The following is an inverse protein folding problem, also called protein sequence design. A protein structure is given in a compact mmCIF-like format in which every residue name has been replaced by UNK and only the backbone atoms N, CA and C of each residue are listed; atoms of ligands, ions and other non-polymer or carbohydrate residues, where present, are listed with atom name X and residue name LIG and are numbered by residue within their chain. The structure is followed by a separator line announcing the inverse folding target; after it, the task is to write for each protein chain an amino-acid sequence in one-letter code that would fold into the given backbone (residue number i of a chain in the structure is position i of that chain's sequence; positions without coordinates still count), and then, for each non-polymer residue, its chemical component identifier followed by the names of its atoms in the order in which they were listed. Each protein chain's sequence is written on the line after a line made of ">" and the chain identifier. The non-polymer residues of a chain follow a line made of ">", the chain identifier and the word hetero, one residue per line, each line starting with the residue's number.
data_IF_634814407481
#
_entry.id   IF_634814407481
#
_cell.length_a   1.000
_cell.length_b   1.000
_cell.length_c   1.000
_cell.angle_alpha   90.00
_cell.angle_beta   90.00
_cell.angle_gamma   90.00
#
_symmetry.space_group_name_H-M   'P 1'
#
loop_
_entity.id
_entity.type
_entity.pdbx_description
1 polymer ?
#
# COMPACT_ATOMS: atom_id res chain seq x y z
N UNK A 1 15.80 74.74 -10.15
CA UNK A 1 15.21 73.75 -8.67
C UNK A 1 15.57 72.39 -9.57
N UNK A 2 16.67 71.47 -9.23
CA UNK A 2 17.02 70.36 -10.11
C UNK A 2 17.10 69.34 -9.83
N UNK A 3 15.64 68.80 -10.26
CA UNK A 3 14.48 67.68 -10.36
C UNK A 3 16.05 66.00 -10.17
N UNK A 4 16.54 66.28 -11.21
CA UNK A 4 17.24 64.91 -11.53
C UNK A 4 18.23 64.64 -9.85
N UNK A 5 18.77 65.64 -9.22
CA UNK A 5 19.73 65.44 -7.77
C UNK A 5 18.73 64.66 -7.09
N UNK A 6 17.70 64.85 -6.98
CA UNK A 6 16.52 64.18 -5.98
C UNK A 6 16.21 62.66 -6.71
N UNK A 7 16.32 62.18 -7.50
CA UNK A 7 15.60 61.20 -8.01
C UNK A 7 16.80 59.72 -7.97
N UNK A 8 17.91 60.55 -8.52
CA UNK A 8 19.50 59.62 -7.58
C UNK A 8 19.48 59.39 -6.67
N UNK A 9 18.95 60.58 -5.44
CA UNK A 9 19.07 59.64 -4.33
C UNK A 9 18.00 58.96 -4.08
N UNK A 10 16.87 58.89 -4.19
CA UNK A 10 15.95 58.31 -3.84
C UNK A 10 15.85 56.62 -4.42
N UNK A 11 16.57 56.28 -6.14
CA UNK A 11 16.53 54.94 -6.54
C UNK A 11 17.66 54.12 -5.32
N UNK A 12 19.23 54.38 -4.82
CA UNK A 12 19.12 53.50 -3.91
C UNK A 12 19.05 53.40 -2.41
N UNK A 13 18.09 54.03 -2.17
CA UNK A 13 17.16 54.08 -0.86
C UNK A 13 15.85 53.00 -1.33
N UNK A 14 15.20 53.47 -2.65
CA UNK A 14 13.88 52.52 -2.94
C UNK A 14 14.47 51.22 -2.82
N UNK A 15 16.01 50.70 -3.59
CA UNK A 15 16.69 49.50 -3.49
C UNK A 15 16.81 48.40 -2.27
N UNK A 16 17.45 49.37 -1.42
CA UNK A 16 17.49 48.74 -0.29
C UNK A 16 16.13 48.96 0.84
N UNK A 17 15.40 49.38 0.46
CA UNK A 17 14.01 48.49 1.29
C UNK A 17 13.31 47.80 0.71
N UNK A 18 13.43 47.55 -0.90
CA UNK A 18 13.04 46.53 -1.91
C UNK A 18 13.72 44.87 -0.80
N UNK A 19 15.31 45.35 -1.02
CA UNK A 19 16.28 43.94 -0.90
C UNK A 19 16.03 43.82 0.96
N UNK A 20 15.46 44.67 1.59
CA UNK A 20 15.19 44.12 3.51
C UNK A 20 13.60 43.78 3.56
N UNK A 21 13.03 43.32 2.36
CA UNK A 21 11.44 43.43 2.39
C UNK A 21 11.18 41.59 2.14
N UNK A 22 12.23 41.10 1.90
CA UNK A 22 12.57 39.88 1.53
C UNK A 22 11.96 38.53 2.67
N UNK A 23 12.58 38.51 3.75
CA UNK A 23 11.92 37.33 4.88
C UNK A 23 10.49 37.44 5.38
N UNK A 24 9.57 37.37 5.18
CA UNK A 24 8.41 37.09 5.34
C UNK A 24 8.63 36.49 7.19
N UNK A 25 9.12 35.62 7.23
CA UNK A 25 9.13 35.07 8.75
C UNK A 25 10.92 34.82 8.59
N UNK A 26 11.41 34.82 9.89
CA UNK A 26 12.93 34.28 10.65
C UNK A 26 13.03 33.83 11.63
N UNK A 27 14.19 32.64 11.57
CA UNK A 27 14.04 32.34 12.80
C UNK A 27 15.28 33.30 13.64
N UNK A 28 15.93 34.51 13.17
CA UNK A 28 17.21 34.89 13.81
C UNK A 28 16.28 36.21 14.56
N UNK A 29 15.28 36.73 14.23
CA UNK A 29 14.77 38.13 14.60
C UNK A 29 13.16 37.97 15.59
N UNK A 30 12.86 38.22 16.51
CA UNK A 30 12.20 38.21 17.61
C UNK A 30 11.06 39.20 17.18
N UNK A 31 10.83 40.46 16.14
CA UNK A 31 10.13 41.18 15.63
C UNK A 31 9.14 40.29 14.57
N UNK A 32 10.26 39.08 13.89
CA UNK A 32 9.14 38.37 12.53
C UNK A 32 8.41 36.92 13.19
N UNK A 33 7.46 36.91 12.84
CA UNK A 33 6.77 35.38 12.84
C UNK A 33 8.29 34.33 12.93
N UNK A 34 7.79 33.22 13.40
CA UNK A 34 7.79 31.72 12.98
C UNK A 34 7.89 31.61 11.63
N UNK A 35 8.82 30.44 10.91
CA UNK A 35 8.57 29.88 9.68
C UNK A 35 7.73 29.03 9.36
N UNK A 36 6.82 29.27 8.61
CA UNK A 36 5.90 28.16 8.49
C UNK A 36 6.47 26.65 7.94
N UNK A 37 6.20 25.90 8.62
CA UNK A 37 6.78 24.72 7.65
C UNK A 37 5.16 23.43 7.92
N UNK A 38 4.85 23.43 6.41
CA UNK A 38 4.08 22.58 6.67
C UNK A 38 4.32 21.27 5.22
N UNK A 39 3.63 20.07 5.75
CA UNK A 39 3.73 18.86 5.47
C UNK A 39 2.44 18.18 5.27
N UNK A 40 2.52 17.74 3.30
CA UNK A 40 1.16 17.10 3.47
C UNK A 40 1.51 15.24 2.46
N UNK A 41 0.29 14.61 2.98
CA UNK A 41 0.78 13.19 2.81
C UNK A 41 0.02 12.95 0.88
N UNK A 42 1.02 12.14 0.32
CA UNK A 42 0.45 11.51 -1.16
C UNK A 42 0.90 10.77 -1.07
N UNK A 43 0.12 9.63 -1.90
CA UNK A 43 -0.16 8.42 -2.34
C UNK A 43 -0.24 8.73 -3.87
N UNK A 44 0.89 9.15 -4.62
CA UNK A 44 0.88 8.20 -5.97
C UNK A 44 1.45 7.59 -6.64
N UNK A 45 1.81 6.57 -5.79
CA UNK A 45 2.24 5.29 -5.97
C UNK A 45 1.63 4.42 -6.21
N UNK A 46 -0.08 4.65 -6.87
CA UNK A 46 -0.79 3.49 -7.37
C UNK A 46 -0.99 3.59 -9.31
N UNK A 47 -1.19 2.49 -9.37
CA UNK A 47 -1.53 2.47 -10.91
C UNK A 47 -1.94 3.53 -11.89
N UNK A 48 -2.47 4.80 -11.23
CA UNK A 48 -3.14 5.47 -11.68
C UNK A 48 -2.15 7.25 -12.01
N UNK A 49 -1.41 6.78 -11.35
CA UNK A 49 -0.08 8.25 -10.69
C UNK A 49 -0.71 8.95 -10.73
N UNK A 50 -1.85 8.84 -10.20
CA UNK A 50 -2.05 10.47 -9.43
C UNK A 50 -2.31 10.03 -8.10
N UNK A 51 -2.39 11.16 -7.33
CA UNK A 51 -2.94 11.71 -6.09
C UNK A 51 -4.15 10.87 -5.41
N UNK A 52 -3.93 9.73 -4.31
CA UNK A 52 -5.11 9.10 -4.00
C UNK A 52 -5.28 9.15 -2.17
N UNK A 53 -4.34 10.03 -1.89
CA UNK A 53 -4.23 9.70 -0.25
C UNK A 53 -5.74 10.37 0.32
N UNK A 54 -6.43 10.94 -0.29
CA UNK A 54 -7.24 12.05 0.69
C UNK A 54 -8.75 10.09 0.10
N UNK A 55 -8.63 10.35 -0.76
CA UNK A 55 -9.50 8.81 -1.39
C UNK A 55 -9.56 7.35 -0.39
N UNK A 56 -8.20 7.24 -0.17
CA UNK A 56 -7.90 5.76 0.58
C UNK A 56 -8.45 6.35 1.97
N UNK A 57 -7.74 7.47 2.75
CA UNK A 57 -7.69 7.73 4.35
C UNK A 57 -9.54 7.80 4.38
N UNK A 58 -10.42 8.36 3.45
CA UNK A 58 -11.73 8.74 3.80
C UNK A 58 -12.44 7.12 3.90
N UNK A 59 -11.78 6.32 2.70
CA UNK A 59 -12.88 5.24 2.60
C UNK A 59 -12.34 4.35 3.69
N UNK A 60 -11.29 4.39 4.45
CA UNK A 60 -10.65 3.08 5.66
C UNK A 60 -12.25 3.11 6.53
N UNK A 61 -12.33 1.84 6.79
CA UNK A 61 -13.35 1.34 7.57
C UNK A 61 -12.86 1.52 9.24
N UNK A 62 -11.92 1.32 9.27
CA UNK A 62 -11.60 1.60 10.36
C UNK A 62 -10.39 2.95 10.69
N UNK A 63 -9.20 2.58 11.01
CA UNK A 63 -8.37 3.95 11.98
C UNK A 63 -7.84 4.93 10.95
N UNK A 64 -8.31 6.44 10.91
CA UNK A 64 -7.85 7.39 9.89
C UNK A 64 -6.87 8.47 10.72
N UNK A 65 -5.68 7.71 10.54
CA UNK A 65 -4.58 8.69 10.91
C UNK A 65 -3.19 8.34 10.28
N UNK A 66 -2.12 8.97 10.34
CA UNK A 66 -1.08 8.61 10.09
C UNK A 66 -0.38 9.55 11.42
N UNK A 67 0.57 8.32 11.57
CA UNK A 67 1.95 8.33 12.75
C UNK A 67 3.34 9.13 11.96
N UNK A 68 3.51 10.26 12.69
CA UNK A 68 4.87 10.25 11.89
C UNK A 68 5.94 10.32 12.84
N UNK A 69 6.61 9.99 12.58
CA UNK A 69 7.80 9.62 13.64
C UNK A 69 9.17 10.49 12.88
N UNK A 70 9.76 11.64 13.94
CA UNK A 70 10.45 12.62 13.65
C UNK A 70 12.02 12.05 14.10
N UNK A 71 13.38 11.86 13.29
CA UNK A 71 14.53 11.47 13.85
C UNK A 71 15.38 12.66 13.39
N UNK A 72 16.27 12.86 14.03
CA UNK A 72 17.33 13.92 14.09
C UNK A 72 18.58 13.56 12.78
N UNK A 73 19.82 14.57 12.21
CA UNK A 73 20.40 13.96 11.46
C UNK A 73 21.30 12.83 11.50
N UNK A 74 21.28 12.24 13.04
CA UNK A 74 21.76 11.03 12.96
C UNK A 74 21.20 9.97 13.10
N UNK A 75 19.89 10.02 12.94
CA UNK A 75 18.93 8.90 13.20
C UNK A 75 18.43 8.60 14.32
N UNK A 76 18.66 9.22 15.35
CA UNK A 76 18.08 9.25 16.43
C UNK A 76 16.57 9.95 16.65
N UNK A 77 15.63 8.84 17.70
CA UNK A 77 14.36 9.68 17.47
C UNK A 77 14.00 10.63 18.38
N UNK A 78 13.70 11.38 18.22
CA UNK A 78 12.97 13.02 18.73
C UNK A 78 11.60 12.79 19.63
N UNK A 79 10.44 12.70 18.53
CA UNK A 79 9.54 12.81 19.15
C UNK A 79 8.49 11.83 18.14
N UNK A 80 7.20 11.86 18.28
CA UNK A 80 6.10 11.40 17.24
C UNK A 80 4.54 12.08 17.59
N UNK A 81 3.86 12.24 16.33
CA UNK A 81 2.85 12.55 16.01
C UNK A 81 1.47 11.93 15.65
N UNK A 82 0.71 12.07 16.64
CA UNK A 82 -0.46 10.96 15.64
C UNK A 82 -1.52 12.00 14.65
N UNK A 83 -1.57 12.11 13.63
CA UNK A 83 -2.24 13.18 12.45
C UNK A 83 -3.78 12.28 12.61
N UNK A 84 -4.37 12.81 12.96
CA UNK A 84 -5.81 12.30 13.14
C UNK A 84 -6.88 13.73 12.67
N UNK A 85 -8.34 13.00 12.38
CA UNK A 85 -9.51 14.27 12.50
C UNK A 85 -9.80 15.17 11.46
N UNK A 86 -9.59 16.44 11.76
CA UNK A 86 -9.73 17.75 11.27
C UNK A 86 -7.91 18.28 10.59
N UNK A 87 -7.19 17.40 11.28
CA UNK A 87 -5.80 17.98 10.77
C UNK A 87 -5.16 16.88 9.34
N UNK A 88 -5.90 15.68 9.37
CA UNK A 88 -6.01 14.67 8.66
C UNK A 88 -6.49 15.29 7.34
N UNK A 89 -8.16 15.66 7.42
CA UNK A 89 -8.53 16.18 6.48
C UNK A 89 -8.20 17.19 5.99
N UNK A 90 -7.57 17.64 6.10
CA UNK A 90 -6.89 19.16 5.74
C UNK A 90 -6.21 18.77 4.89
N UNK A 91 -4.97 17.77 5.12
CA UNK A 91 -3.77 17.44 5.02
C UNK A 91 -2.12 18.45 4.64
N UNK A 92 -2.45 19.01 5.86
CA UNK A 92 -1.38 19.98 6.42
C UNK A 92 -0.60 19.81 7.66
N UNK A 93 0.14 19.12 7.88
CA UNK A 93 0.83 19.03 8.83
C UNK A 93 1.87 20.07 9.43
N UNK A 94 1.64 21.22 10.48
CA UNK A 94 2.17 21.99 11.07
C UNK A 94 4.08 21.67 11.75
N UNK A 95 4.82 21.52 11.09
CA UNK A 95 6.05 21.63 11.55
C UNK A 95 7.05 22.52 12.21
N UNK A 96 6.49 23.43 11.98
CA UNK A 96 7.19 24.83 13.00
C UNK A 96 7.88 25.10 13.75
N UNK A 97 7.23 24.02 14.72
CA UNK A 97 8.27 23.71 16.47
C UNK A 97 9.19 23.19 15.87
N UNK A 98 9.39 22.46 15.09
CA UNK A 98 10.91 21.81 14.71
C UNK A 98 11.90 23.22 14.47
N UNK A 99 13.35 23.01 15.34
CA UNK A 99 14.11 24.25 14.78
C UNK A 99 14.72 23.78 12.85
N UNK A 100 15.69 24.67 12.74
CA UNK A 100 16.33 24.85 11.08
C UNK A 100 17.41 23.40 11.40
N UNK A 101 17.08 22.88 10.22
CA UNK A 101 17.80 21.54 10.64
C UNK A 101 17.71 20.56 9.55
N UNK A 102 18.54 19.37 9.58
CA UNK A 102 18.11 18.09 8.49
C UNK A 102 17.57 16.85 9.57
N UNK A 103 16.63 16.45 9.11
CA UNK A 103 15.79 15.19 9.93
C UNK A 103 15.40 14.00 9.12
N UNK A 104 15.36 12.76 9.60
CA UNK A 104 14.53 11.80 9.22
C UNK A 104 13.09 11.79 9.31
N UNK A 105 12.01 11.51 8.40
CA UNK A 105 10.84 11.39 8.71
C UNK A 105 10.01 9.82 8.61
N UNK A 106 9.53 9.09 9.68
CA UNK A 106 8.63 7.67 8.91
C UNK A 106 7.61 8.17 9.04
N UNK A 107 6.89 7.61 8.06
CA UNK A 107 4.93 8.07 8.31
C UNK A 107 4.72 6.36 8.19
N UNK A 108 3.49 6.52 9.18
CA UNK A 108 2.99 5.13 8.57
C UNK A 108 1.12 5.47 8.95
N UNK A 109 0.16 5.21 7.97
CA UNK A 109 -1.04 5.78 7.68
C UNK A 109 -1.98 4.55 7.77
N UNK A 110 -2.88 4.41 8.51
CA UNK A 110 -3.91 3.11 8.94
C UNK A 110 -3.47 2.22 10.27
N UNK A 111 -2.35 2.73 10.82
CA UNK A 111 -1.45 1.65 11.93
C UNK A 111 -2.31 1.75 12.76
N UNK A 112 -2.90 0.65 13.03
CA UNK A 112 -3.76 0.23 14.35
C UNK A 112 -3.97 -1.14 14.99
N UNK A 113 -4.36 -0.81 16.21
CA UNK A 113 -3.81 -2.05 17.54
C UNK A 113 -5.01 -3.56 17.31
N UNK A 114 -5.95 -3.38 16.52
CA UNK A 114 -6.93 -4.52 16.08
C UNK A 114 -6.13 -4.96 15.09
N UNK A 115 -5.22 -4.89 13.93
CA UNK A 115 -4.44 -5.47 13.01
C UNK A 115 -3.07 -5.52 13.02
N UNK A 116 -2.18 -5.17 14.11
CA UNK A 116 -1.00 -4.91 14.14
C UNK A 116 -0.25 -4.83 15.55
N UNK A 117 0.88 -4.97 15.75
CA UNK A 117 1.66 -4.92 16.44
C UNK A 117 3.13 -3.82 16.46
N UNK A 118 3.31 -2.66 17.11
CA UNK A 118 4.65 -2.49 16.54
C UNK A 118 5.16 -1.91 17.79
N UNK A 119 5.95 -1.07 18.48
CA UNK A 119 6.60 -0.64 19.41
C UNK A 119 7.18 1.11 19.29
N UNK A 120 6.32 1.86 19.66
CA UNK A 120 6.53 3.13 20.09
C UNK A 120 8.19 3.00 19.98
N UNK A 121 9.03 3.91 19.10
CA UNK A 121 10.27 4.37 19.74
C UNK A 121 10.26 5.06 20.81
N UNK A 122 11.11 4.24 21.58
CA UNK A 122 12.10 5.22 22.73
C UNK A 122 12.85 6.75 22.42
N UNK A 123 12.98 7.18 22.97
CA UNK A 123 14.17 8.31 23.23
C UNK A 123 15.55 7.92 23.18
N UNK A 124 16.04 8.38 21.48
CA UNK A 124 17.28 7.95 21.19
C UNK A 124 17.72 6.38 21.01
N UNK A 125 15.90 5.77 20.30
CA UNK A 125 16.52 4.64 19.69
C UNK A 125 16.34 5.51 18.28
N UNK A 126 17.05 3.94 17.66
CA UNK A 126 16.97 4.35 16.16
C UNK A 126 15.93 3.90 15.59
N UNK A 127 16.43 5.12 13.96
CA UNK A 127 15.13 4.45 12.94
C UNK A 127 14.79 2.92 12.40
N UNK A 128 16.33 2.35 12.61
CA UNK A 128 16.80 0.77 12.47
C UNK A 128 15.90 0.32 13.60
N UNK A 129 15.95 0.27 15.02
CA UNK A 129 14.76 -0.38 15.37
C UNK A 129 12.80 -0.45 15.46
N UNK A 130 12.69 -0.03 14.11
CA UNK A 130 11.47 0.09 14.31
C UNK A 130 10.88 -0.89 13.82
N UNK A 131 10.00 -1.68 14.07
CA UNK A 131 8.96 -2.89 13.58
C UNK A 131 7.85 -2.79 13.62
N UNK A 132 7.03 -3.11 12.46
CA UNK A 132 5.51 -3.45 12.82
C UNK A 132 5.52 -4.86 12.52
N UNK A 133 4.47 -5.88 12.95
CA UNK A 133 4.04 -7.04 12.26
C UNK A 133 2.12 -7.06 13.04
N UNK A 134 2.39 -7.90 11.54
CA UNK A 134 0.48 -8.71 11.61
C UNK A 134 0.44 -9.26 13.10
N UNK A 135 -0.72 -8.91 13.33
CA UNK A 135 -1.55 -9.83 14.46
C UNK A 135 -1.88 -10.95 13.83
N UNK A 136 -1.57 -12.24 13.89
CA UNK A 136 -1.64 -13.40 13.65
C UNK A 136 -2.27 -14.59 14.80
N UNK A 137 -3.40 -15.26 14.65
CA UNK A 137 -3.62 -16.25 14.96
C UNK A 137 -3.11 -17.42 14.52
N UNK A 138 -2.36 -17.99 15.43
CA UNK A 138 -1.10 -19.21 14.84
C UNK A 138 -0.98 -19.60 13.22
N UNK A 139 -0.06 -18.09 12.99
CA UNK A 139 0.30 -17.60 11.96
C UNK A 139 -0.83 -17.54 10.46
N UNK A 140 -1.90 -17.38 10.97
CA UNK A 140 -3.38 -17.56 10.35
C UNK A 140 -3.94 -15.92 10.41
N UNK A 141 -4.41 -15.37 9.30
CA UNK A 141 -4.95 -14.14 9.28
C UNK A 141 -6.19 -14.15 8.62
N UNK A 142 -7.84 -14.08 9.11
CA UNK A 142 -8.87 -14.21 8.38
C UNK A 142 -9.88 -13.37 8.37
N UNK A 143 -9.32 -12.07 8.79
CA UNK A 143 -10.17 -10.91 8.65
C UNK A 143 -9.71 -9.89 7.77
N UNK A 144 -10.69 -8.49 7.23
CA UNK A 144 -10.49 -7.81 7.07
C UNK A 144 -9.31 -6.73 7.14
N UNK A 145 -8.41 -6.36 6.60
CA UNK A 145 -7.25 -5.54 6.86
C UNK A 145 -7.97 -4.10 5.99
N UNK A 146 -7.44 -2.85 6.94
CA UNK A 146 -7.45 -1.56 6.65
C UNK A 146 -6.52 -0.96 5.95
N UNK A 147 -6.16 -0.20 5.14
CA UNK A 147 -5.69 0.38 4.21
C UNK A 147 -4.00 0.48 5.07
N UNK A 148 -2.61 -0.07 4.79
CA UNK A 148 -1.68 0.43 5.50
C UNK A 148 -0.74 0.55 4.51
N UNK A 149 -0.15 2.02 5.17
CA UNK A 149 0.20 2.74 4.05
C UNK A 149 1.50 3.07 5.31
N UNK A 150 3.07 3.35 4.06
CA UNK A 150 4.42 3.86 4.91
C UNK A 150 5.32 4.46 3.75
N UNK A 151 5.91 5.26 4.69
CA UNK A 151 6.97 6.44 3.76
C UNK A 151 7.70 7.00 4.49
N UNK A 152 9.03 7.13 4.17
CA UNK A 152 10.38 8.05 4.53
C UNK A 152 10.42 9.23 3.79
N UNK A 153 11.15 10.24 4.44
CA UNK A 153 11.49 11.45 3.96
C UNK A 153 12.57 12.19 4.57
N UNK A 154 13.37 12.45 3.64
CA UNK A 154 14.82 12.98 4.29
C UNK A 154 14.54 14.62 4.52
N UNK A 155 13.86 15.59 5.52
CA UNK A 155 13.27 16.88 5.08
C UNK A 155 14.31 17.77 6.26
N UNK A 156 14.60 18.60 5.06
CA UNK A 156 15.16 19.91 6.13
C UNK A 156 13.89 21.23 6.23
N UNK A 157 14.66 21.66 7.37
CA UNK A 157 14.29 23.10 7.43
C UNK A 157 15.12 24.46 7.43
N UNK A 158 14.82 24.82 6.65
CA UNK A 158 15.59 25.83 6.49
C UNK A 158 15.58 27.00 7.54
N UNK A 159 16.62 28.17 7.92
CA UNK A 159 16.90 28.99 8.71
C UNK A 159 15.53 29.68 8.34
N UNK A 160 15.00 30.18 7.45
CA UNK A 160 14.56 31.00 6.58
C UNK A 160 13.65 30.52 5.77
N UNK A 161 12.44 31.12 5.44
CA UNK A 161 11.09 31.19 4.83
C UNK A 161 10.40 29.84 4.99
N UNK A 162 9.07 30.27 4.35
CA UNK A 162 8.16 29.38 4.60
C UNK A 162 8.35 27.88 3.63
N UNK A 163 7.87 26.65 4.10
CA UNK A 163 7.89 25.49 2.89
C UNK A 163 6.52 24.58 3.23
N UNK A 164 6.69 24.29 2.32
CA UNK A 164 5.31 22.90 1.94
C UNK A 164 5.81 22.07 1.10
N UNK A 165 5.62 20.63 1.71
CA UNK A 165 6.60 19.81 1.60
C UNK A 165 5.66 18.38 0.68
N UNK A 166 5.75 17.85 0.42
CA UNK A 166 5.12 16.35 0.20
C UNK A 166 5.67 15.07 0.68
N UNK A 167 5.07 14.61 1.54
CA UNK A 167 5.68 13.53 1.93
C UNK A 167 5.05 11.98 1.24
N UNK A 168 5.83 11.33 0.46
CA UNK A 168 5.30 10.38 -0.26
C UNK A 168 4.84 9.07 0.54
N UNK A 169 3.76 8.30 -0.08
CA UNK A 169 3.74 6.93 0.42
C UNK A 169 3.22 5.70 -0.61
N UNK A 170 4.22 4.94 0.11
CA UNK A 170 3.26 3.53 -0.81
C UNK A 170 2.30 2.25 -0.03
N UNK A 171 1.30 1.86 -0.61
CA UNK A 171 0.63 0.96 0.00
C UNK A 171 0.99 -0.53 0.15
N UNK A 172 1.14 -1.01 1.55
CA UNK A 172 1.54 -2.36 1.65
C UNK A 172 0.80 -3.09 1.87
N UNK A 173 -0.94 -2.98 2.08
CA UNK A 173 -1.90 -3.96 1.87
C UNK A 173 -2.54 -3.63 0.80
N UNK A 174 -2.75 -5.60 0.19
CA UNK A 174 -3.39 -5.43 -1.08
C UNK A 174 -4.58 -6.42 -0.60
N UNK A 175 -5.85 -6.54 -1.72
CA UNK A 175 -6.80 -7.11 -1.76
C UNK A 175 -6.88 -7.84 -2.81
N UNK A 176 -7.17 -9.41 -2.96
CA UNK A 176 -7.22 -10.19 -4.06
C UNK A 176 -8.76 -10.84 -3.66
N UNK A 177 -9.50 -10.66 -4.81
CA UNK A 177 -10.51 -11.15 -4.90
C UNK A 177 -10.46 -12.35 -6.14
N UNK A 178 -10.99 -13.10 -5.50
CA UNK A 178 -10.93 -14.77 -6.17
C UNK A 178 -12.84 -15.46 -6.84
N UNK A 179 -12.71 -15.35 -8.15
CA UNK A 179 -14.16 -15.79 -8.72
C UNK A 179 -13.50 -16.91 -9.42
N UNK A 180 -14.44 -18.16 -9.01
CA UNK A 180 -14.32 -19.67 -9.58
C UNK A 180 -15.67 -19.96 -10.19
N UNK A 181 -16.02 -20.15 -11.44
CA UNK A 181 -16.95 -20.62 -12.23
C UNK A 181 -16.83 -21.62 -12.58
N UNK A 182 -18.14 -22.91 -12.39
CA UNK A 182 -17.80 -24.22 -12.78
C UNK A 182 -18.50 -23.91 -14.07
N UNK A 183 -17.57 -24.49 -15.49
CA UNK A 183 -17.99 -24.74 -16.66
C UNK A 183 -18.72 -25.97 -16.81
N UNK A 184 -19.08 -26.55 -16.08
CA UNK A 184 -20.44 -27.83 -15.93
C UNK A 184 -21.86 -26.96 -15.50
N UNK A 185 -22.54 -27.44 -16.26
CA UNK A 185 -24.12 -27.14 -15.78
C UNK A 185 -24.59 -28.04 -15.09
N UNK A 186 -24.86 -28.08 -13.52
CA UNK A 186 -25.75 -28.64 -12.94
C UNK A 186 -25.21 -29.29 -11.79
N UNK A 187 -23.90 -29.07 -11.14
CA UNK A 187 -23.35 -28.71 -9.61
C UNK A 187 -23.43 -27.65 -8.94
N UNK A 188 -24.34 -28.05 -7.95
CA UNK A 188 -24.79 -26.72 -7.04
C UNK A 188 -23.42 -26.75 -6.34
N UNK A 189 -23.38 -25.59 -6.36
CA UNK A 189 -21.49 -24.58 -6.05
C UNK A 189 -22.31 -24.00 -4.58
N UNK A 190 -21.36 -24.73 -3.55
CA UNK A 190 -21.76 -23.87 -1.94
C UNK A 190 -20.54 -23.53 -2.01
N UNK A 191 -20.31 -22.11 -0.95
CA UNK A 191 -19.15 -21.49 -0.51
C UNK A 191 -18.40 -22.24 0.17
N UNK A 192 -18.58 -23.50 0.95
CA UNK A 192 -17.79 -24.31 1.58
C UNK A 192 -17.42 -25.33 1.02
N UNK A 193 -17.61 -25.19 -0.81
CA UNK A 193 -16.94 -26.17 -1.92
C UNK A 193 -15.58 -26.11 -1.40
N UNK A 194 -14.60 -25.01 -1.79
CA UNK A 194 -13.38 -25.34 -1.56
C UNK A 194 -12.39 -24.50 -0.65
N UNK A 195 -11.42 -24.22 -0.44
CA UNK A 195 -10.44 -24.37 0.38
C UNK A 195 -9.53 -22.92 0.20
N UNK A 196 -9.80 -21.68 0.04
CA UNK A 196 -8.60 -20.63 -0.51
C UNK A 196 -7.83 -20.45 0.29
N UNK A 197 -6.39 -20.37 -0.07
CA UNK A 197 -5.29 -19.89 0.84
C UNK A 197 -4.34 -19.15 0.07
N UNK A 198 -3.51 -18.12 0.85
CA UNK A 198 -2.81 -17.35 0.36
C UNK A 198 -1.15 -17.37 1.24
N UNK A 199 -0.46 -17.83 1.18
CA UNK A 199 0.68 -17.89 2.05
C UNK A 199 2.04 -16.99 1.77
N UNK A 200 3.01 -16.35 2.26
CA UNK A 200 3.64 -14.95 2.19
C UNK A 200 4.65 -15.00 3.51
N UNK A 201 5.71 -14.51 3.37
CA UNK A 201 6.71 -14.24 4.27
C UNK A 201 6.76 -12.37 4.61
N UNK A 202 6.10 -12.21 4.28
CA UNK A 202 5.72 -10.45 4.78
C UNK A 202 4.71 -9.84 5.76
N UNK A 203 4.94 -10.58 6.80
CA UNK A 203 4.47 -10.81 8.19
C UNK A 203 5.03 -9.72 9.16
N UNK A 204 5.81 -9.30 9.20
CA UNK A 204 6.58 -8.30 9.50
C UNK A 204 7.70 -7.25 8.80
N UNK A 205 7.57 -5.79 9.03
CA UNK A 205 8.40 -4.83 8.53
C UNK A 205 9.25 -3.66 9.25
N UNK A 206 10.39 -3.92 8.71
CA UNK A 206 10.91 -2.53 9.24
C UNK A 206 10.56 -1.00 8.81
N UNK A 207 11.66 -0.34 9.42
CA UNK A 207 11.42 1.37 8.53
C UNK A 207 11.19 1.29 7.33
N UNK A 208 12.16 0.47 6.45
CA UNK A 208 12.56 0.82 5.39
C UNK A 208 11.59 0.03 4.36
N UNK A 209 10.52 -0.23 4.86
CA UNK A 209 9.35 -0.90 4.44
C UNK A 209 10.01 -2.74 3.78
N UNK A 210 10.43 -3.05 4.33
CA UNK A 210 11.38 -4.52 4.22
C UNK A 210 10.83 -5.74 5.06
N UNK A 211 10.84 -6.76 4.40
CA UNK A 211 10.46 -7.76 5.40
C UNK A 211 11.96 -8.35 6.30
N UNK A 212 11.45 -9.08 7.75
CA UNK A 212 12.71 -8.87 8.54
C UNK A 212 12.75 -10.43 8.81
N UNK A 213 11.03 -11.35 8.71
CA UNK A 213 11.53 -12.37 9.08
C UNK A 213 10.90 -13.42 7.62
N UNK A 214 11.58 -14.88 8.40
CA UNK A 214 10.99 -15.92 6.71
C UNK A 214 9.77 -16.24 7.87
N UNK A 215 8.61 -15.78 8.28
CA UNK A 215 7.73 -16.63 8.71
C UNK A 215 6.67 -16.55 8.10
N UNK A 216 6.25 -17.97 8.15
CA UNK A 216 5.14 -17.91 7.13
C UNK A 216 3.68 -17.71 7.61
N UNK A 217 2.99 -16.48 7.04
CA UNK A 217 1.72 -16.01 7.49
C UNK A 217 0.78 -16.86 6.59
N UNK A 218 0.12 -17.05 6.50
CA UNK A 218 -1.36 -17.78 5.95
C UNK A 218 -3.10 -16.90 6.14
N UNK A 219 -2.77 -16.35 5.09
CA UNK A 219 -3.97 -15.38 4.73
C UNK A 219 -4.84 -16.15 4.22
N UNK A 220 -6.64 -16.11 4.73
CA UNK A 220 -7.68 -16.31 4.45
C UNK A 220 -8.59 -16.11 3.93
N UNK A 221 -9.73 -16.12 3.33
CA UNK A 221 -10.90 -15.05 2.99
C UNK A 221 -11.42 -14.59 4.23
N UNK A 222 -12.07 -12.98 4.40
CA UNK A 222 -12.40 -12.61 5.07
C UNK A 222 -14.13 -12.92 4.43
N UNK A 223 -14.24 -12.69 2.88
CA UNK A 223 -15.65 -12.66 2.46
C UNK A 223 -15.16 -14.34 1.32
N UNK A 224 -16.32 -15.55 1.43
CA UNK A 224 -16.67 -16.27 0.83
C UNK A 224 -18.08 -16.86 0.64
N UNK A 225 -18.52 -16.49 -0.65
CA UNK A 225 -19.81 -16.48 -0.82
C UNK A 225 -20.29 -16.85 -2.31
N UNK A 226 -21.70 -17.49 -2.40
CA UNK A 226 -22.18 -17.92 -3.61
C UNK A 226 -22.45 -16.45 -4.55
N UNK A 227 -22.23 -15.98 -6.11
CA UNK A 227 -22.98 -15.09 -6.90
C UNK A 227 -23.81 -15.93 -7.87
N UNK A 228 -25.29 -15.51 -8.15
CA UNK A 228 -25.83 -15.85 -9.12
C UNK A 228 -25.76 -14.93 -10.57
N UNK A 229 -25.19 -15.20 -11.56
CA UNK A 229 -25.16 -14.46 -12.58
C UNK A 229 -26.52 -14.96 -13.25
N UNK A 230 -27.32 -13.99 -13.67
CA UNK A 230 -28.59 -14.31 -14.62
C UNK A 230 -28.14 -14.52 -15.96
N UNK A 231 -29.16 -14.90 -16.97
CA UNK A 231 -29.40 -14.43 -18.32
C UNK A 231 -29.77 -12.94 -18.36
N UNK A 232 -29.17 -12.21 -19.66
CA UNK A 232 -29.70 -10.52 -19.87
C UNK A 232 -30.98 -10.86 -19.76
N UNK A 233 -32.08 -11.46 -20.19
CA UNK A 233 -33.08 -11.62 -20.24
C UNK A 233 -34.25 -11.67 -17.95
N UNK A 234 -33.04 -11.88 -17.82
CA UNK A 234 -33.31 -12.00 -16.68
C UNK A 234 -33.68 -13.20 -16.03
N UNK A 235 -34.47 -13.79 -17.08
CA UNK A 235 -35.93 -14.83 -16.98
C UNK A 235 -34.74 -16.52 -16.24
N UNK A 236 -33.59 -16.83 -16.63
CA UNK A 236 -32.65 -17.89 -16.13
C UNK A 236 -31.27 -17.63 -15.48
N UNK A 237 -31.10 -18.56 -14.37
CA UNK A 237 -29.55 -18.55 -14.21
C UNK A 237 -28.59 -19.01 -15.53
N UNK A 238 -27.74 -17.85 -15.42
CA UNK A 238 -26.55 -18.04 -16.62
C UNK A 238 -25.33 -19.11 -16.16
N UNK A 239 -25.12 -18.70 -14.89
CA UNK A 239 -23.92 -19.29 -14.22
C UNK A 239 -24.29 -19.13 -12.39
N UNK A 240 -23.47 -19.96 -11.58
CA UNK A 240 -23.31 -19.42 -10.76
C UNK A 240 -21.53 -19.39 -10.56
N UNK A 241 -20.86 -18.43 -9.43
CA UNK A 241 -19.94 -18.44 -9.00
C UNK A 241 -19.38 -18.07 -7.76
N UNK A 242 -18.46 -19.01 -7.18
CA UNK A 242 -17.75 -19.01 -5.93
C UNK A 242 -16.76 -17.71 -5.67
N UNK A 243 -17.02 -16.24 -5.35
CA UNK A 243 -16.52 -15.41 -4.54
C UNK A 243 -16.03 -15.54 -3.82
N UNK A 244 -14.80 -14.92 -3.73
CA UNK A 244 -13.78 -14.95 -2.29
C UNK A 244 -12.83 -13.79 -2.27
N UNK A 245 -12.89 -12.93 -1.15
CA UNK A 245 -12.14 -12.13 -0.89
C UNK A 245 -10.90 -12.60 0.07
N UNK A 246 -9.77 -12.09 0.16
CA UNK A 246 -8.21 -11.98 1.26
C UNK A 246 -7.92 -10.95 1.00
N UNK A 247 -6.90 -10.79 1.95
CA UNK A 247 -5.74 -9.52 1.98
C UNK A 247 -4.49 -9.95 2.23
N UNK A 248 -3.72 -9.13 2.17
CA UNK A 248 -2.11 -9.72 2.35
C UNK A 248 -1.50 -8.23 2.49
N UNK A 249 -0.51 -8.52 3.04
CA UNK A 249 0.41 -7.14 3.00
C UNK A 249 1.71 -6.97 1.70
N UNK A 250 2.71 -6.54 2.00
CA UNK A 250 3.81 -6.05 0.71
C UNK A 250 3.95 -6.84 0.13
N UNK A 251 3.14 -7.25 -1.51
CA UNK A 251 4.04 -8.26 -2.36
C UNK A 251 5.36 -8.23 -2.91
N UNK A 252 6.05 -9.22 -2.19
CA UNK A 252 7.22 -9.20 -2.92
C UNK A 252 7.67 -9.93 -3.77
N UNK A 253 8.28 -9.38 -5.08
CA UNK A 253 8.79 -10.16 -5.97
C UNK A 253 9.90 -11.05 -6.17
N UNK A 254 9.64 -12.35 -6.32
CA UNK A 254 10.34 -13.67 -6.38
C UNK A 254 10.58 -14.16 -4.79
N UNK A 255 9.32 -13.72 -4.44
CA UNK A 255 9.40 -14.14 -2.53
C UNK A 255 8.58 -15.45 -2.55
N UNK A 256 8.50 -16.58 -1.65
CA UNK A 256 8.40 -17.93 -1.51
C UNK A 256 6.85 -17.85 -1.59
N UNK A 257 6.06 -16.89 -1.90
CA UNK A 257 4.70 -16.47 -1.80
C UNK A 257 3.48 -17.57 -2.30
N UNK A 258 2.78 -18.30 -1.94
CA UNK A 258 1.59 -19.05 -2.91
C UNK A 258 0.17 -18.72 -2.38
N UNK A 259 -0.47 -19.00 -4.09
CA UNK A 259 -2.13 -18.69 -4.03
C UNK A 259 -2.40 -20.53 -3.91
N UNK A 260 -3.05 -21.04 -3.09
CA UNK A 260 -3.23 -21.93 -3.39
C UNK A 260 -4.86 -22.49 -3.14
N UNK A 261 -5.87 -23.64 -3.95
CA UNK A 261 -7.06 -23.08 -4.32
C UNK A 261 -7.69 -25.51 -4.04
N UNK A 262 -7.92 -25.51 -3.13
CA UNK A 262 -8.35 -27.14 -2.76
C UNK A 262 -9.87 -27.36 -2.81
N UNK A 263 -10.36 -28.36 -3.70
CA UNK A 263 -11.83 -28.69 -3.47
C UNK A 263 -12.00 -29.49 -2.67
N UNK A 264 -13.37 -29.33 -1.47
CA UNK A 264 -12.98 -29.76 -0.01
C UNK A 264 -12.99 -31.22 -0.13
N UNK A 265 -13.58 -32.43 -1.22
CA UNK A 265 -13.63 -33.47 -1.04
C UNK A 265 -11.61 -34.03 -1.41
N UNK A 266 -11.20 -33.30 -1.89
CA UNK A 266 -9.92 -33.58 -2.21
C UNK A 266 -8.62 -33.40 -1.25
N UNK A 267 -8.07 -34.20 -1.48
CA UNK A 267 -6.54 -33.99 -0.35
C UNK A 267 -5.58 -32.53 -0.63
N UNK A 268 -5.59 -33.00 -2.22
CA UNK A 268 -4.71 -31.80 -2.33
C UNK A 268 -5.15 -30.98 -3.57
N UNK A 269 -4.42 -29.48 -3.26
CA UNK A 269 -5.24 -28.80 -4.00
C UNK A 269 -4.87 -28.77 -5.76
N UNK A 270 -5.75 -28.03 -6.35
CA UNK A 270 -6.10 -28.03 -7.95
C UNK A 270 -5.24 -26.88 -8.49
N UNK A 271 -5.41 -26.14 -8.01
CA UNK A 271 -3.93 -24.77 -8.11
C UNK A 271 -3.14 -24.19 -7.17
N UNK A 272 -2.12 -24.66 -7.07
CA UNK A 272 -0.88 -24.12 -6.16
C UNK A 272 -0.10 -23.98 -7.32
N UNK A 273 0.55 -22.45 -7.19
CA UNK A 273 1.50 -21.77 -7.69
C UNK A 273 2.05 -20.50 -7.10
N UNK A 274 3.13 -19.98 -7.54
CA UNK A 274 3.26 -18.71 -7.01
C UNK A 274 2.67 -17.33 -7.29
N UNK A 275 2.32 -16.71 -5.92
CA UNK A 275 1.17 -15.66 -6.12
C UNK A 275 2.23 -14.46 -7.36
N UNK A 276 3.14 -14.28 -6.54
CA UNK A 276 3.78 -12.68 -6.98
C UNK A 276 4.13 -12.73 -8.71
N UNK A 277 4.24 -14.20 -9.19
CA UNK A 277 4.56 -14.47 -10.55
C UNK A 277 3.34 -14.86 -11.14
N UNK A 278 2.07 -15.26 -10.81
CA UNK A 278 0.86 -15.15 -11.12
C UNK A 278 0.27 -14.11 -11.37
N UNK A 279 0.17 -12.92 -9.92
CA UNK A 279 -0.18 -11.51 -9.77
C UNK A 279 0.36 -10.52 -11.11
N UNK A 280 1.76 -11.19 -11.38
CA UNK A 280 2.45 -10.21 -12.34
C UNK A 280 2.19 -10.52 -13.93
N UNK A 281 1.01 -11.40 -14.47
CA UNK A 281 0.93 -11.87 -15.51
C UNK A 281 -0.18 -10.41 -15.86
N UNK A 282 -0.97 -10.20 -15.26
CA UNK A 282 -1.99 -8.68 -15.59
C UNK A 282 -0.99 -7.67 -15.81
N UNK A 283 -0.04 -7.58 -16.17
CA UNK A 283 0.91 -6.48 -15.83
C UNK A 283 1.09 -6.38 -17.44
N UNK A 284 0.53 -4.65 -17.35
CA UNK A 284 1.05 -4.29 -19.34
C UNK A 284 1.68 -3.67 -19.43
N UNK A 285 1.58 -4.67 -20.66
CA UNK A 285 3.27 -4.54 -21.13
C UNK A 285 3.25 -3.19 -21.48
N UNK A 286 2.72 -2.17 -22.07
CA UNK A 286 3.14 -0.66 -22.47
C UNK A 286 3.38 0.38 -21.35
N UNK A 287 3.06 -0.21 -20.30
CA UNK A 287 3.64 0.60 -19.06
C UNK A 287 4.80 0.66 -18.53
N UNK A 288 5.43 -0.37 -18.93
CA UNK A 288 7.12 -0.25 -18.25
C UNK A 288 7.30 -0.40 -16.95
N UNK A 289 6.40 -1.12 -16.15
CA UNK A 289 7.07 -1.16 -14.69
C UNK A 289 7.78 -2.41 -14.69
N UNK A 290 8.94 -2.19 -13.60
CA UNK A 290 9.20 -3.53 -13.26
C UNK A 290 8.27 -4.48 -12.24
N UNK A 291 8.67 -5.73 -11.54
CA UNK A 291 8.09 -6.79 -11.19
C UNK A 291 7.50 -5.83 -9.75
N UNK A 292 8.52 -5.57 -8.80
CA UNK A 292 8.12 -4.98 -7.84
C UNK A 292 7.32 -4.08 -7.62
N UNK A 293 7.61 -2.21 -8.55
CA UNK A 293 7.13 -1.64 -8.25
C UNK A 293 5.40 -1.68 -9.56
N UNK A 294 5.48 -2.35 -10.40
CA UNK A 294 4.03 -3.29 -10.42
C UNK A 294 3.39 -3.43 -8.53
N UNK A 295 3.63 -4.51 -8.14
CA UNK A 295 3.01 -5.43 -6.92
C UNK A 295 2.91 -4.12 -6.13
N UNK A 296 3.58 -3.40 -6.31
CA UNK A 296 3.60 -2.05 -4.55
C UNK A 296 2.87 -1.05 -5.46
N UNK A 297 2.20 -0.89 -7.00
CA UNK A 297 1.44 0.20 -7.34
C UNK A 297 -0.33 -0.27 -7.21
N UNK A 298 -0.14 -1.77 -7.48
CA UNK A 298 -1.33 -2.51 -7.56
C UNK A 298 -2.09 -3.24 -6.75
N UNK A 299 -2.80 -2.58 -6.12
CA UNK A 299 -3.70 -2.82 -4.76
C UNK A 299 -4.40 -3.69 -4.42
N UNK A 300 -4.69 -3.90 -5.43
CA UNK A 300 -6.50 -4.94 -5.58
C UNK A 300 -6.06 -5.82 -7.14
N UNK A 301 -6.39 -6.73 -7.14
CA UNK A 301 -6.17 -8.13 -7.47
C UNK A 301 -7.74 -9.38 -8.01
N UNK A 302 -8.15 -8.75 -9.13
CA UNK A 302 -9.39 -9.63 -9.55
C UNK A 302 -8.53 -10.99 -10.54
N UNK A 303 -9.39 -12.39 -9.93
CA UNK A 303 -8.32 -13.60 -10.80
C UNK A 303 -9.64 -14.43 -10.73
N UNK A 304 -9.89 -14.79 -12.07
CA UNK A 304 -11.37 -15.96 -12.21
C UNK A 304 -11.12 -16.91 -12.61
N UNK A 305 -10.76 -18.09 -12.11
CA UNK A 305 -11.01 -19.37 -12.72
C UNK A 305 -12.04 -20.05 -13.35
N UNK A 306 -11.86 -20.86 -13.80
CA UNK A 306 -13.15 -21.63 -14.63
C UNK A 306 -12.72 -23.15 -13.90
N UNK A 307 -13.48 -23.83 -13.87
CA UNK A 307 -13.44 -25.39 -13.20
C UNK A 307 -14.35 -26.32 -13.92
N UNK A 308 -14.03 -27.00 -14.15
CA UNK A 308 -14.65 -28.50 -14.56
C UNK A 308 -15.13 -29.35 -13.17
N UNK A 309 -15.96 -29.23 -13.05
CA UNK A 309 -16.43 -30.53 -11.59
C UNK A 309 -17.16 -31.93 -12.10
N UNK A 310 -16.58 -32.55 -11.91
CA UNK A 310 -16.93 -33.56 -11.90
C UNK A 310 -16.52 -35.34 -11.50
N UNK A 311 -17.27 -35.71 -10.52
CA UNK A 311 -17.21 -37.23 -10.22
C UNK A 311 -16.32 -36.89 -8.47
N UNK A 312 -16.80 -35.68 -8.22
CA UNK A 312 -16.13 -35.32 -7.04
C UNK A 312 -14.76 -34.52 -6.76
N UNK A 313 -14.36 -34.31 -8.08
CA UNK A 313 -12.88 -33.34 -7.95
C UNK A 313 -13.27 -32.52 -8.78
N UNK A 314 -12.01 -31.42 -9.12
CA UNK A 314 -12.10 -30.13 -9.79
C UNK A 314 -10.98 -30.18 -10.35
N UNK A 315 -11.22 -29.76 -11.82
CA UNK A 315 -9.70 -29.41 -12.41
C UNK A 315 -10.04 -27.94 -13.21
N UNK A 316 -9.05 -27.48 -13.13
CA UNK A 316 -8.70 -25.72 -13.47
C UNK A 316 -8.66 -25.70 -15.27
N UNK A 317 -9.40 -25.42 -15.94
CA UNK A 317 -9.14 -25.00 -16.73
C UNK A 317 -8.38 -24.25 -17.68
N UNK A 318 -8.28 -22.62 -16.97
CA UNK A 318 -7.93 -21.58 -17.09
C UNK A 318 -7.96 -20.94 -16.21
N UNK A 319 -7.48 -19.73 -15.88
CA UNK A 319 -7.32 -18.19 -15.16
C UNK A 319 -7.46 -17.21 -15.65
N UNK A 320 -8.15 -16.50 -15.35
CA UNK A 320 -8.31 -15.17 -16.26
C UNK A 320 -7.66 -14.18 -15.70
N UNK A 321 -6.87 -13.35 -15.49
CA UNK A 321 -5.81 -12.38 -14.94
C UNK A 321 -6.18 -11.33 -15.66
N UNK A 322 -6.63 -10.16 -15.62
CA UNK A 322 -7.32 -8.93 -16.36
C UNK A 322 -6.86 -8.89 -17.52
N UNK A 323 -8.08 -10.14 -18.34
CA UNK A 323 -8.31 -10.07 -19.79
C UNK A 323 -7.38 -10.66 -20.33
N UNK A 324 -6.16 -11.74 -19.28
CA UNK A 324 -5.45 -12.23 -20.11
C UNK A 324 -5.63 -14.13 -19.84
N UNK A 325 -5.77 -14.95 -20.50
CA UNK A 325 -6.07 -16.46 -20.67
C UNK A 325 -4.67 -17.11 -20.01
N UNK A 326 -4.76 -17.80 -18.94
CA UNK A 326 -3.50 -18.45 -18.19
C UNK A 326 -3.88 -19.72 -18.12
N UNK A 327 -3.45 -20.69 -18.54
CA UNK A 327 -3.76 -22.07 -18.68
C UNK A 327 -2.47 -22.47 -17.20
N UNK A 328 -2.89 -23.13 -16.67
CA UNK A 328 -1.82 -23.39 -15.19
C UNK A 328 -1.11 -24.82 -15.49
N UNK A 329 -1.79 -25.71 -16.67
CA UNK A 329 -0.71 -26.78 -16.93
C UNK A 329 0.33 -25.91 -17.68
N UNK A 330 0.61 -24.94 -18.18
CA UNK A 330 1.83 -24.15 -19.16
C UNK A 330 2.89 -23.88 -17.75
N UNK A 331 2.30 -23.78 -16.30
CA UNK A 331 3.48 -23.05 -14.90
C UNK A 331 4.17 -24.02 -14.56
N UNK A 332 4.30 -24.99 -15.17
CA UNK A 332 5.32 -26.21 -14.93
C UNK A 332 6.53 -26.44 -15.62
N UNK A 333 7.03 -25.14 -16.54
CA UNK A 333 8.11 -25.15 -17.15
C UNK A 333 8.98 -23.90 -16.30
N UNK A 334 9.47 -24.99 -15.37
CA UNK A 334 11.14 -24.92 -14.60
C UNK A 334 11.11 -25.91 -13.74
N UNK A 335 11.66 -26.99 -14.50
CA UNK A 335 12.04 -28.29 -14.27
C UNK A 335 12.04 -29.05 -15.63
N UNK A 336 13.31 -29.07 -16.06
CA UNK A 336 14.26 -30.26 -16.87
C UNK A 336 13.36 -31.54 -17.35
N UNK A 337 13.46 -31.01 -19.02
CA UNK A 337 14.27 -32.42 -19.86
C UNK A 337 13.20 -33.68 -20.15
N UNK A 338 12.64 -33.66 -21.33
CA UNK A 338 12.12 -34.78 -22.06
C UNK A 338 13.18 -36.01 -21.88
N UNK A 339 13.24 -37.12 -20.94
CA UNK A 339 14.13 -38.25 -20.77
C UNK A 339 12.87 -39.58 -21.17
N UNK A 340 12.61 -39.34 -22.24
CA UNK A 340 12.30 -41.11 -23.13
C UNK A 340 10.79 -41.24 -22.84
#
# INVERSE_FOLDING_TARGET
>A
MNYHKILYLLFPVLAVFCLAGLASCDYIHDELPLCRHTLRFVYRHNIKHADAFAYEMVNQEREKNVRLYIYDDKGAFLSSRLIEGEELKKNEVDLSELAPGDYHLLAWAGLNDTDYTWMEPAAGSTIEDFRMAVKAAENRVDRELSGLFQGELDYTIPAGGATDTEFPLVKNTNKIRFILVDANRGTELSKDAFDFVVTTTNGDLDAHNEPQSDTRITWLPYLQQVETVKSADNATVAYDAVCTELNTLRLIDNATGTLSVRYASEKTPFINVDLAGLLKLTQIASHKLDGQEYLDRQDEYVLTAYVDIAGGRAHCLYVVVDDWIVRLEDVTLGNEEMGL
#
